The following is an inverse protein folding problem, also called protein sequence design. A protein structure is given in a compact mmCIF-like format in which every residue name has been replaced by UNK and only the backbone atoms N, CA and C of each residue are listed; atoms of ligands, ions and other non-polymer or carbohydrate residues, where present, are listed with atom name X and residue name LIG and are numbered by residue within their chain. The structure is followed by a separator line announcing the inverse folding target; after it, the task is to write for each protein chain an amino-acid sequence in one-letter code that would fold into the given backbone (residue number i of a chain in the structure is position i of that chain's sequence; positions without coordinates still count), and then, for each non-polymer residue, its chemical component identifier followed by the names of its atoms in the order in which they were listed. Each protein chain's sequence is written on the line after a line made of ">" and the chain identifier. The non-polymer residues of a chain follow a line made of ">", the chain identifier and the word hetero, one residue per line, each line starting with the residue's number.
data_IF_147348210119
#
_entry.id   IF_147348210119
#
_cell.length_a   1.000
_cell.length_b   1.000
_cell.length_c   1.000
_cell.angle_alpha   90.00
_cell.angle_beta   90.00
_cell.angle_gamma   90.00
#
_symmetry.space_group_name_H-M   'P 1'
#
loop_
_entity.id
_entity.type
_entity.pdbx_description
1 polymer ?
#
# COMPACT_ATOMS: atom_id res chain seq x y z
N UNK A 1 7.58 -60.94 50.83
CA UNK A 1 8.69 -61.20 51.53
C UNK A 1 8.32 -61.70 52.99
N UNK A 2 7.14 -60.97 53.95
CA UNK A 2 6.50 -61.36 55.27
C UNK A 2 5.81 -62.73 54.94
N UNK A 3 4.88 -63.32 53.85
CA UNK A 3 4.44 -64.96 53.81
C UNK A 3 5.58 -65.74 53.78
N UNK A 4 6.50 -65.95 53.52
CA UNK A 4 8.05 -66.97 53.44
C UNK A 4 8.04 -67.01 54.82
N UNK A 5 8.77 -65.75 54.91
CA UNK A 5 9.49 -65.85 56.40
C UNK A 5 8.90 -66.66 57.68
N UNK A 6 7.21 -66.62 57.71
CA UNK A 6 6.12 -66.76 58.24
C UNK A 6 6.16 -68.13 58.21
N UNK A 7 6.35 -68.95 57.14
CA UNK A 7 6.22 -70.34 56.46
C UNK A 7 7.88 -71.09 57.48
N UNK A 8 8.72 -70.30 56.76
CA UNK A 8 10.02 -70.89 57.37
C UNK A 8 10.06 -70.92 59.15
N UNK A 9 9.31 -70.14 59.70
CA UNK A 9 9.64 -69.81 61.17
C UNK A 9 8.23 -71.35 61.51
N UNK A 10 7.48 -71.96 60.72
CA UNK A 10 6.53 -72.99 61.38
C UNK A 10 6.86 -74.32 60.69
N UNK A 11 8.17 -74.27 59.96
CA UNK A 11 8.95 -75.95 59.69
C UNK A 11 8.92 -76.61 61.35
N UNK A 12 8.98 -78.32 61.03
CA UNK A 12 9.61 -78.90 62.19
C UNK A 12 10.74 -78.60 62.75
N UNK A 13 11.07 -78.71 63.91
CA UNK A 13 12.79 -78.63 64.34
C UNK A 13 13.37 -79.45 63.85
N UNK A 14 13.98 -79.49 63.74
CA UNK A 14 14.96 -80.44 62.47
C UNK A 14 16.20 -81.72 63.52
N UNK A 15 15.83 -82.88 63.11
CA UNK A 15 16.25 -83.97 64.45
C UNK A 15 17.68 -83.20 64.90
N UNK A 16 18.29 -83.55 66.02
CA UNK A 16 19.80 -83.22 66.00
C UNK A 16 20.22 -84.69 66.53
N UNK A 17 21.72 -84.91 66.62
CA UNK A 17 22.57 -85.74 67.23
C UNK A 17 21.96 -86.01 68.52
N UNK A 18 21.60 -85.00 69.49
CA UNK A 18 21.02 -85.15 71.05
C UNK A 18 19.79 -85.75 70.80
N UNK A 19 19.25 -85.77 70.21
CA UNK A 19 17.75 -86.60 70.29
C UNK A 19 17.53 -88.03 70.73
N UNK A 20 16.86 -89.01 71.13
CA UNK A 20 17.04 -90.12 71.66
C UNK A 20 16.69 -90.62 70.25
N UNK A 21 17.08 -92.43 70.28
CA UNK A 21 17.02 -93.15 68.75
C UNK A 21 15.80 -93.08 68.54
N UNK A 22 14.55 -93.13 69.63
CA UNK A 22 13.37 -93.49 69.40
C UNK A 22 12.17 -92.22 68.73
N UNK A 23 12.95 -91.13 69.20
CA UNK A 23 12.15 -89.85 68.07
C UNK A 23 13.06 -89.21 66.90
N UNK A 24 14.50 -89.84 66.70
CA UNK A 24 15.27 -89.13 65.34
C UNK A 24 14.63 -89.59 64.36
N UNK A 25 14.31 -90.39 64.45
CA UNK A 25 13.65 -91.22 62.96
C UNK A 25 12.23 -90.19 62.32
N UNK A 26 11.24 -90.56 63.31
CA UNK A 26 10.25 -89.54 62.87
C UNK A 26 10.30 -87.99 63.05
N UNK A 27 11.33 -87.42 63.55
CA UNK A 27 11.33 -86.34 63.46
C UNK A 27 11.79 -85.64 61.97
N UNK A 28 12.79 -86.80 61.36
CA UNK A 28 13.46 -86.41 60.67
C UNK A 28 12.54 -86.52 59.63
N UNK A 29 11.67 -87.71 59.31
CA UNK A 29 10.74 -88.29 58.61
C UNK A 29 9.38 -86.73 58.02
N UNK A 30 9.29 -86.28 59.36
CA UNK A 30 7.95 -84.81 59.82
C UNK A 30 8.91 -83.87 59.09
N UNK A 31 10.20 -83.30 58.92
CA UNK A 31 10.95 -82.53 58.91
C UNK A 31 11.01 -82.55 57.48
N UNK A 32 11.80 -83.57 57.05
CA UNK A 32 11.76 -84.19 55.31
C UNK A 32 10.66 -83.90 54.89
N UNK A 33 9.63 -84.75 55.11
CA UNK A 33 7.98 -84.54 54.59
C UNK A 33 7.58 -82.63 54.48
N UNK A 34 7.90 -82.03 55.72
CA UNK A 34 7.91 -80.47 55.86
C UNK A 34 8.60 -79.80 54.38
N UNK A 35 9.69 -79.96 54.40
CA UNK A 35 10.64 -79.72 53.34
C UNK A 35 10.41 -79.52 51.88
N UNK A 36 9.83 -80.73 51.44
CA UNK A 36 8.77 -81.02 49.76
C UNK A 36 7.46 -80.62 49.92
N UNK A 37 7.15 -79.84 50.84
CA UNK A 37 5.56 -79.36 51.27
C UNK A 37 6.14 -77.56 50.73
N UNK A 38 7.13 -77.38 51.37
CA UNK A 38 7.60 -76.02 51.35
C UNK A 38 8.38 -75.66 50.10
N UNK A 39 9.16 -76.40 49.51
CA UNK A 39 9.57 -76.84 47.72
C UNK A 39 8.85 -76.25 46.97
N UNK A 40 7.34 -77.09 47.10
CA UNK A 40 6.71 -77.05 46.37
C UNK A 40 5.61 -75.56 46.33
N UNK A 41 5.57 -75.23 47.37
CA UNK A 41 5.14 -73.64 47.93
C UNK A 41 5.99 -72.69 47.42
N UNK A 42 7.22 -72.69 46.92
CA UNK A 42 7.84 -72.14 46.62
C UNK A 42 8.27 -71.92 44.94
N UNK A 43 7.58 -73.46 44.66
CA UNK A 43 7.42 -73.21 42.91
C UNK A 43 6.30 -72.09 42.70
N UNK A 44 5.42 -72.71 43.45
CA UNK A 44 3.62 -71.90 42.83
C UNK A 44 4.00 -70.57 43.17
N UNK A 45 4.62 -69.99 44.64
CA UNK A 45 5.00 -68.45 44.64
C UNK A 45 5.72 -68.10 43.21
N UNK A 46 6.82 -68.58 42.83
CA UNK A 46 8.00 -67.79 41.78
C UNK A 46 6.78 -67.77 40.32
N UNK A 47 6.19 -68.94 40.38
CA UNK A 47 5.15 -68.46 38.94
C UNK A 47 3.99 -67.68 39.26
N UNK A 48 3.62 -67.38 40.48
CA UNK A 48 2.75 -66.21 40.79
C UNK A 48 3.36 -64.49 40.29
N UNK A 49 4.93 -64.72 40.56
CA UNK A 49 5.79 -63.20 41.16
C UNK A 49 5.79 -63.29 39.35
N UNK A 50 6.51 -64.32 38.50
CA UNK A 50 6.85 -64.03 37.57
C UNK A 50 5.31 -63.79 36.15
N UNK A 51 4.24 -64.45 36.78
CA UNK A 51 2.99 -63.74 36.36
C UNK A 51 2.67 -62.33 36.68
N UNK A 52 2.77 -61.93 37.95
CA UNK A 52 2.49 -60.28 38.40
C UNK A 52 3.31 -59.76 37.35
N UNK A 53 4.89 -59.88 37.44
CA UNK A 53 5.61 -58.88 36.39
C UNK A 53 5.47 -58.82 35.35
N UNK A 54 5.11 -59.96 34.82
CA UNK A 54 4.57 -60.01 33.39
C UNK A 54 3.47 -59.20 33.40
N UNK A 55 2.83 -58.74 33.73
CA UNK A 55 1.15 -58.45 34.09
C UNK A 55 1.84 -56.83 34.30
N UNK A 56 2.88 -56.33 35.30
CA UNK A 56 3.43 -55.45 35.53
C UNK A 56 3.98 -54.59 34.09
N UNK A 57 4.87 -55.23 33.75
CA UNK A 57 5.78 -55.12 32.31
C UNK A 57 4.42 -54.75 31.30
N UNK A 58 3.46 -55.62 31.06
CA UNK A 58 2.73 -55.17 29.82
C UNK A 58 1.69 -54.19 30.12
N UNK A 59 1.04 -53.50 31.45
CA UNK A 59 0.27 -52.30 32.05
C UNK A 59 1.21 -51.49 31.85
N UNK A 60 2.97 -51.19 31.81
CA UNK A 60 3.96 -50.68 31.86
C UNK A 60 4.13 -50.11 30.13
N UNK A 61 3.96 -51.08 29.46
CA UNK A 61 4.38 -50.87 27.54
C UNK A 61 3.26 -50.21 27.16
N UNK A 62 1.74 -50.90 27.52
CA UNK A 62 0.43 -49.71 27.13
C UNK A 62 0.33 -48.58 27.68
N UNK A 63 0.79 -48.24 28.53
CA UNK A 63 1.25 -47.06 29.78
C UNK A 63 1.78 -46.03 28.58
N UNK A 64 2.90 -46.29 28.58
CA UNK A 64 3.93 -45.80 27.81
C UNK A 64 3.37 -45.45 25.85
N UNK A 65 2.72 -46.22 25.41
CA UNK A 65 2.14 -46.40 24.41
C UNK A 65 1.46 -45.05 24.29
N UNK A 66 0.36 -45.16 25.45
CA UNK A 66 -1.06 -44.07 25.37
C UNK A 66 -0.46 -42.78 25.62
N UNK A 67 0.96 -42.30 26.57
CA UNK A 67 1.25 -41.28 26.50
C UNK A 67 2.12 -40.58 25.21
N UNK A 68 2.49 -41.86 24.72
CA UNK A 68 3.57 -41.39 23.24
C UNK A 68 2.08 -41.00 22.33
N UNK A 69 1.18 -41.31 21.94
CA UNK A 69 0.23 -40.99 21.10
C UNK A 69 -0.23 -39.58 21.65
N UNK A 70 -0.82 -39.52 22.74
CA UNK A 70 -1.18 -38.13 23.45
C UNK A 70 0.20 -36.71 23.45
N UNK A 71 1.15 -36.96 23.61
CA UNK A 71 2.36 -36.56 23.10
C UNK A 71 2.08 -35.79 21.97
N UNK A 72 1.97 -36.73 20.94
CA UNK A 72 1.78 -36.46 18.87
C UNK A 72 0.21 -35.56 19.10
N UNK A 73 -1.03 -35.88 20.03
CA UNK A 73 -2.30 -35.15 19.84
C UNK A 73 -1.85 -33.63 20.36
N UNK A 74 -1.18 -33.91 21.65
CA UNK A 74 -0.84 -32.15 21.47
C UNK A 74 0.45 -31.60 20.96
N UNK A 75 1.05 -32.03 20.33
CA UNK A 75 1.99 -31.17 19.58
C UNK A 75 1.01 -31.29 18.05
N UNK A 76 0.10 -31.82 17.68
CA UNK A 76 -1.11 -31.67 16.61
C UNK A 76 -1.96 -30.05 17.41
N UNK A 77 -2.08 -30.08 17.98
CA UNK A 77 -3.11 -29.31 18.45
C UNK A 77 -2.66 -28.03 18.72
N UNK A 78 -1.38 -27.71 18.95
CA UNK A 78 -0.30 -26.52 19.51
C UNK A 78 0.36 -26.00 18.06
N UNK A 79 0.56 -26.77 17.02
CA UNK A 79 0.95 -26.18 15.30
C UNK A 79 -0.60 -26.08 15.29
N UNK A 80 -1.75 -26.60 14.92
CA UNK A 80 -3.19 -25.62 14.48
C UNK A 80 -3.49 -24.61 15.28
N UNK A 81 -3.02 -24.49 16.51
CA UNK A 81 -3.77 -22.69 17.63
C UNK A 81 -2.28 -22.19 17.17
N UNK A 82 -1.74 -22.42 16.34
CA UNK A 82 -0.32 -21.60 16.01
C UNK A 82 -0.74 -21.10 14.38
N UNK A 83 -0.82 -21.72 13.99
CA UNK A 83 -1.56 -21.42 12.40
C UNK A 83 -3.22 -20.09 13.18
N UNK A 84 -3.79 -21.08 13.89
CA UNK A 84 -4.96 -19.80 13.87
C UNK A 84 -4.50 -18.39 14.47
N UNK A 85 -3.68 -18.65 15.61
CA UNK A 85 -2.88 -17.49 16.50
C UNK A 85 -2.23 -16.78 14.54
N UNK A 86 -1.68 -16.96 13.64
CA UNK A 86 -1.04 -15.77 12.70
C UNK A 86 -2.48 -15.68 11.78
N UNK A 87 -3.50 -16.84 11.86
CA UNK A 87 -5.07 -15.89 11.01
C UNK A 87 -5.72 -14.55 11.62
N UNK A 88 -5.39 -15.31 12.92
CA UNK A 88 -5.85 -13.76 13.56
C UNK A 88 -5.03 -12.68 13.80
N UNK A 89 -3.73 -12.64 13.92
CA UNK A 89 -2.94 -11.36 13.60
C UNK A 89 -3.60 -10.86 12.48
N UNK A 90 -2.99 -11.80 11.02
CA UNK A 90 -3.72 -10.96 9.67
C UNK A 90 -4.71 -10.77 9.48
N UNK A 91 -6.31 -11.12 10.26
CA UNK A 91 -7.08 -10.64 10.14
C UNK A 91 -7.60 -9.08 10.74
N UNK A 92 -6.71 -9.18 12.42
CA UNK A 92 -6.77 -7.89 13.12
C UNK A 92 -5.86 -7.32 12.31
N UNK A 93 -5.04 -7.17 11.75
CA UNK A 93 -4.06 -6.43 10.86
C UNK A 93 -5.02 -5.51 9.49
N UNK A 94 -5.97 -6.55 8.85
CA UNK A 94 -7.12 -6.16 7.97
C UNK A 94 -8.16 -5.27 8.69
N UNK A 95 -8.94 -5.73 10.23
CA UNK A 95 -9.79 -4.39 10.47
C UNK A 95 -9.14 -3.78 10.72
N UNK A 96 -7.71 -3.34 10.90
CA UNK A 96 -7.13 -2.09 11.40
C UNK A 96 -6.76 -1.15 10.32
N UNK A 97 -6.79 -1.09 9.39
CA UNK A 97 -6.58 -1.03 7.98
C UNK A 97 -8.32 -0.48 7.46
N UNK A 98 -8.88 -1.31 7.68
CA UNK A 98 -10.39 -0.86 7.41
C UNK A 98 -10.58 0.36 7.85
N UNK A 99 -10.32 0.50 9.60
CA UNK A 99 -10.47 1.11 10.17
C UNK A 99 -10.30 2.61 10.49
N UNK A 100 -8.96 2.59 9.43
CA UNK A 100 -8.03 3.65 9.02
C UNK A 100 -8.62 4.69 7.73
N UNK A 101 -9.02 3.11 6.99
CA UNK A 101 -9.71 4.02 5.29
C UNK A 101 -11.39 4.56 6.29
N UNK A 102 -11.80 3.66 7.04
CA UNK A 102 -13.29 4.43 7.14
C UNK A 102 -13.24 5.51 8.03
N UNK A 103 -12.07 5.71 8.99
CA UNK A 103 -12.07 7.30 9.62
C UNK A 103 -11.52 8.20 8.69
N UNK A 104 -11.05 7.90 7.42
CA UNK A 104 -10.59 8.86 6.13
C UNK A 104 -11.79 9.15 5.64
N UNK A 105 -12.50 8.00 5.33
CA UNK A 105 -14.08 8.51 4.83
C UNK A 105 -14.74 9.28 5.57
N UNK A 106 -14.94 9.10 6.71
CA UNK A 106 -15.97 9.79 7.66
C UNK A 106 -15.45 11.22 8.20
N UNK A 107 -13.49 11.52 8.08
CA UNK A 107 -13.38 13.27 7.64
C UNK A 107 -13.68 13.78 6.86
N UNK A 108 -14.23 13.10 5.75
CA UNK A 108 -14.75 14.07 4.34
C UNK A 108 -13.82 14.43 3.57
N UNK A 109 -12.22 13.70 3.75
CA UNK A 109 -11.22 14.25 2.70
C UNK A 109 -10.94 13.28 1.86
N UNK A 110 -11.93 12.45 1.73
CA UNK A 110 -11.64 11.05 0.40
C UNK A 110 -12.99 11.28 -0.40
N UNK A 111 -12.22 11.76 -1.82
CA UNK A 111 -13.66 11.22 -2.99
C UNK A 111 -12.98 10.22 -3.92
N UNK A 112 -14.10 9.12 -4.02
CA UNK A 112 -13.96 7.89 -4.55
C UNK A 112 -14.33 8.43 -6.12
N UNK A 113 -13.65 8.67 -7.57
CA UNK A 113 -14.50 8.79 -8.69
C UNK A 113 -14.61 7.74 -9.50
N UNK A 114 -15.64 7.47 -10.21
CA UNK A 114 -16.48 5.93 -10.86
C UNK A 114 -16.12 6.26 -12.01
N UNK A 115 -14.91 7.14 -12.86
CA UNK A 115 -14.53 7.33 -14.25
C UNK A 115 -13.79 7.60 -14.86
N UNK A 116 -13.02 8.85 -14.02
CA UNK A 116 -11.87 9.67 -14.66
C UNK A 116 -10.70 10.24 -13.69
N UNK A 117 -9.76 10.43 -14.00
CA UNK A 117 -8.70 10.41 -13.15
C UNK A 117 -8.93 11.79 -12.49
N UNK A 118 -8.33 12.62 -11.30
CA UNK A 118 -8.20 14.28 -11.13
C UNK A 118 -8.03 15.00 -12.22
N UNK A 119 -8.30 16.36 -12.07
CA UNK A 119 -7.98 16.99 -13.55
C UNK A 119 -7.86 18.52 -12.53
N UNK A 120 -6.97 19.17 -13.04
CA UNK A 120 -6.93 20.52 -12.77
C UNK A 120 -7.73 21.39 -12.60
N UNK A 121 -9.14 20.90 -13.43
CA UNK A 121 -10.73 21.42 -13.28
C UNK A 121 -11.07 21.09 -11.90
N UNK A 122 -10.50 20.16 -11.10
CA UNK A 122 -10.89 19.56 -9.94
C UNK A 122 -10.62 20.75 -8.74
N UNK A 123 -11.07 21.94 -8.80
CA UNK A 123 -10.73 23.07 -7.71
C UNK A 123 -11.76 23.27 -6.83
N UNK A 124 -12.85 22.50 -6.74
CA UNK A 124 -13.74 21.81 -5.50
C UNK A 124 -12.96 21.46 -4.48
N UNK A 125 -12.20 20.89 -4.59
CA UNK A 125 -11.15 19.82 -3.28
C UNK A 125 -10.12 20.62 -2.58
N UNK A 126 -10.22 21.32 -1.04
CA UNK A 126 -9.39 21.67 -0.79
C UNK A 126 -8.09 20.99 -0.51
N UNK A 127 -6.54 21.23 -0.39
CA UNK A 127 -5.85 20.96 0.26
C UNK A 127 -5.68 19.93 1.08
N UNK A 128 -5.12 18.42 0.55
CA UNK A 128 -5.11 17.29 1.73
C UNK A 128 -6.31 16.23 1.03
N UNK A 129 -7.39 16.81 0.36
CA UNK A 129 -8.28 15.79 -0.26
C UNK A 129 -7.65 14.64 -1.28
N UNK A 130 -8.35 13.64 -0.92
CA UNK A 130 -7.36 12.01 -1.72
C UNK A 130 -8.45 11.67 -2.36
N UNK A 131 -7.82 11.34 -3.64
CA UNK A 131 -8.64 10.93 -5.27
C UNK A 131 -8.26 9.44 -5.50
N UNK A 132 -8.98 8.69 -5.25
CA UNK A 132 -9.16 7.11 -5.34
C UNK A 132 -9.94 6.85 -6.80
N UNK A 133 -8.95 6.69 -7.49
CA UNK A 133 -9.59 6.17 -8.77
C UNK A 133 -9.67 4.55 -8.95
N UNK A 134 -10.57 4.15 -9.19
CA UNK A 134 -11.10 2.51 -9.20
C UNK A 134 -10.06 1.93 -10.72
N UNK A 135 -9.37 1.12 -10.62
CA UNK A 135 -9.00 0.50 -12.09
C UNK A 135 -7.58 1.38 -11.84
N UNK A 136 -6.68 1.55 -10.86
CA UNK A 136 -5.01 2.05 -10.75
C UNK A 136 -4.71 1.59 -9.65
N UNK A 137 -3.93 0.84 -9.12
CA UNK A 137 -3.31 0.86 -7.70
C UNK A 137 -2.75 2.32 -7.26
N UNK A 138 -2.55 3.63 -8.27
CA UNK A 138 -2.45 4.67 -7.45
C UNK A 138 -3.98 5.61 -6.82
N UNK A 139 -3.19 7.31 -5.68
CA UNK A 139 -4.04 7.42 -5.21
C UNK A 139 -3.40 8.91 -5.54
N UNK A 140 -4.50 10.02 -5.45
CA UNK A 140 -3.86 11.13 -5.93
C UNK A 140 -3.94 12.70 -4.19
N UNK A 141 -3.35 12.99 -3.81
CA UNK A 141 -3.61 13.57 -3.45
C UNK A 141 -3.66 15.63 -4.00
N UNK A 142 -4.95 16.01 -3.33
CA UNK A 142 -4.73 17.94 -3.66
C UNK A 142 -3.78 18.69 -2.83
N UNK A 143 -2.93 19.28 -3.53
CA UNK A 143 -1.37 19.60 -2.76
C UNK A 143 -1.66 21.04 -2.71
N UNK A 144 -2.83 21.88 -3.88
CA UNK A 144 -3.02 23.22 -3.53
C UNK A 144 -4.17 23.53 -4.34
N UNK A 145 -4.72 24.19 -4.79
CA UNK A 145 -5.91 25.33 -5.34
C UNK A 145 -5.78 26.79 -5.56
N UNK A 146 -5.98 26.77 -6.59
CA UNK A 146 -5.90 27.91 -6.91
C UNK A 146 -7.63 28.31 -8.03
N UNK A 147 -8.10 29.41 -8.13
CA UNK A 147 -9.14 29.57 -8.99
C UNK A 147 -8.88 29.15 -10.36
N UNK A 148 -10.12 28.37 -11.02
CA UNK A 148 -9.85 27.12 -12.28
C UNK A 148 -8.90 25.69 -12.06
N UNK A 149 -8.07 25.84 -11.01
CA UNK A 149 -6.83 25.66 -11.26
C UNK A 149 -6.66 24.37 -9.78
N UNK A 150 -6.48 22.93 -9.58
CA UNK A 150 -5.94 22.63 -8.53
C UNK A 150 -4.98 21.73 -9.03
N UNK A 151 -4.29 21.16 -8.34
CA UNK A 151 -2.54 20.07 -8.31
C UNK A 151 -2.75 19.23 -7.76
N UNK A 152 -2.63 18.04 -8.02
CA UNK A 152 -2.64 16.83 -7.57
C UNK A 152 -1.39 16.06 -7.80
N UNK A 153 -1.34 15.57 -6.49
CA UNK A 153 0.27 14.48 -6.67
C UNK A 153 -0.21 13.09 -6.28
N UNK A 154 0.03 12.32 -7.49
CA UNK A 154 0.05 10.88 -7.30
C UNK A 154 0.89 10.13 -6.51
N UNK A 155 0.61 9.26 -6.02
CA UNK A 155 1.29 8.06 -5.11
C UNK A 155 2.59 8.25 -5.21
N UNK A 156 2.79 7.93 -6.54
CA UNK A 156 4.37 7.96 -7.22
C UNK A 156 5.32 9.31 -6.74
N UNK A 157 4.64 10.57 -6.42
CA UNK A 157 4.99 11.32 -6.12
C UNK A 157 5.16 12.71 -7.59
N UNK A 158 4.52 12.02 -9.27
CA UNK A 158 4.49 12.93 -9.84
C UNK A 158 3.44 13.96 -9.75
N UNK A 159 3.14 15.03 -10.28
CA UNK A 159 2.69 16.41 -10.15
C UNK A 159 2.17 15.99 -11.39
N UNK A 160 0.50 16.15 -11.04
CA UNK A 160 -0.57 16.43 -12.08
C UNK A 160 -1.12 18.05 -12.37
N UNK A 161 -0.90 19.32 -13.07
CA UNK A 161 -1.06 20.13 -12.75
C UNK A 161 -1.20 20.83 -14.45
N UNK A 162 -1.80 22.24 -14.11
CA UNK A 162 -2.45 23.07 -15.54
C UNK A 162 -1.07 23.83 -15.38
N UNK A 163 -0.80 24.16 -16.89
CA UNK A 163 0.50 25.32 -17.37
C UNK A 163 0.37 26.27 -17.01
N UNK A 164 1.54 27.19 -16.80
CA UNK A 164 0.85 28.58 -16.53
C UNK A 164 0.85 29.12 -17.81
N UNK A 165 0.12 30.18 -17.11
CA UNK A 165 -1.04 31.49 -18.44
C UNK A 165 0.49 31.86 -19.11
N UNK A 166 0.54 31.45 -20.53
CA UNK A 166 1.13 32.62 -21.41
C UNK A 166 1.35 34.08 -21.01
N UNK A 167 2.25 34.65 -20.96
CA UNK A 167 2.69 36.49 -21.36
C UNK A 167 2.77 36.29 -22.58
N UNK A 168 1.50 37.10 -23.31
CA UNK A 168 1.82 37.80 -25.10
C UNK A 168 2.19 39.14 -24.75
N UNK A 169 3.58 40.01 -25.01
CA UNK A 169 3.73 40.85 -25.67
C UNK A 169 4.05 41.29 -27.21
N UNK A 170 3.63 42.58 -27.95
CA UNK A 170 4.24 42.85 -28.81
C UNK A 170 5.75 43.61 -28.58
N UNK A 171 6.60 43.03 -29.87
CA UNK A 171 7.75 43.72 -29.74
C UNK A 171 8.10 45.05 -30.74
N UNK A 172 6.71 45.36 -31.54
CA UNK A 172 6.52 46.41 -32.35
C UNK A 172 5.14 47.12 -32.46
N UNK A 173 5.05 48.16 -32.80
CA UNK A 173 4.03 48.50 -33.60
C UNK A 173 3.75 48.75 -34.87
N UNK A 174 2.63 48.35 -35.68
CA UNK A 174 2.43 47.73 -37.21
C UNK A 174 2.09 49.33 -37.34
N UNK A 175 3.29 49.96 -38.07
CA UNK A 175 2.53 50.77 -38.92
C UNK A 175 3.11 50.56 -40.22
N UNK A 176 1.76 50.77 -41.05
CA UNK A 176 1.29 50.20 -42.49
C UNK A 176 1.35 48.74 -42.65
N UNK A 177 0.55 47.69 -42.52
CA UNK A 177 0.58 46.46 -42.65
C UNK A 177 1.67 45.81 -42.98
N UNK A 178 2.77 46.22 -41.94
CA UNK A 178 4.09 45.40 -41.86
C UNK A 178 3.90 44.61 -41.20
N UNK A 179 4.84 43.29 -40.76
CA UNK A 179 4.96 42.07 -40.09
C UNK A 179 4.87 42.43 -38.17
N UNK A 180 3.98 42.10 -37.94
CA UNK A 180 3.47 41.93 -36.45
C UNK A 180 4.45 40.97 -35.27
N UNK A 181 5.59 40.66 -35.22
CA UNK A 181 6.09 40.20 -33.73
C UNK A 181 5.60 40.30 -33.00
N UNK A 182 5.05 38.98 -32.46
CA UNK A 182 4.27 38.79 -31.23
C UNK A 182 5.09 37.91 -30.43
N UNK A 183 5.59 38.28 -28.93
CA UNK A 183 6.42 37.56 -28.29
C UNK A 183 6.26 36.42 -26.63
N UNK A 184 5.99 35.59 -26.75
CA UNK A 184 4.97 34.76 -25.77
C UNK A 184 6.08 34.45 -25.09
N UNK A 185 6.08 34.34 -23.10
CA UNK A 185 6.49 34.20 -22.45
C UNK A 185 5.81 32.75 -22.41
N UNK A 186 6.26 31.75 -22.00
CA UNK A 186 5.93 30.70 -21.96
C UNK A 186 6.35 29.30 -21.34
N UNK A 187 5.84 27.91 -20.39
CA UNK A 187 6.10 27.27 -19.70
C UNK A 187 7.56 26.48 -20.23
N UNK A 188 8.68 26.38 -19.90
CA UNK A 188 9.78 25.28 -20.32
C UNK A 188 9.24 24.43 -20.43
N UNK A 189 8.14 23.82 -19.68
CA UNK A 189 7.58 22.03 -19.94
C UNK A 189 6.22 22.13 -20.94
N UNK A 190 6.11 23.23 -21.45
CA UNK A 190 4.63 23.03 -22.34
C UNK A 190 5.69 22.07 -23.66
N UNK A 191 4.61 21.34 -24.51
CA UNK A 191 4.97 20.35 -25.49
C UNK A 191 4.60 21.00 -26.73
N UNK A 192 3.66 22.38 -26.80
CA UNK A 192 3.34 22.87 -27.91
C UNK A 192 2.66 24.45 -27.64
N UNK A 193 2.82 25.19 -28.29
CA UNK A 193 2.13 26.73 -28.51
C UNK A 193 1.04 26.30 -29.47
N UNK A 194 -0.11 27.37 -29.06
CA UNK A 194 -1.03 27.71 -29.95
C UNK A 194 -1.87 29.34 -30.00
N UNK A 195 -1.97 29.77 -31.20
CA UNK A 195 -1.82 30.86 -31.45
C UNK A 195 -3.19 31.63 -31.84
N UNK A 196 -3.84 32.53 -30.92
CA UNK A 196 -5.79 32.18 -31.88
C UNK A 196 -5.01 34.01 -32.00
N UNK A 197 -5.68 34.46 -33.86
CA UNK A 197 -5.57 36.03 -34.26
C UNK A 197 -6.63 36.10 -34.55
N UNK A 198 -7.64 36.85 -34.76
CA UNK A 198 -8.42 37.25 -35.44
C UNK A 198 -8.32 37.97 -36.88
N UNK A 199 -9.15 38.23 -37.96
CA UNK A 199 -9.33 38.75 -39.50
C UNK A 199 -8.15 37.93 -40.23
N UNK A 200 -7.93 36.40 -39.97
CA UNK A 200 -7.28 35.80 -40.68
C UNK A 200 -6.09 36.42 -41.14
N UNK A 201 -4.91 36.77 -40.18
CA UNK A 201 -3.56 36.92 -40.74
C UNK A 201 -2.89 36.07 -41.42
N UNK A 202 -1.87 36.31 -42.56
CA UNK A 202 -0.57 35.60 -43.19
C UNK A 202 0.02 35.39 -41.82
N UNK A 203 0.39 34.30 -41.54
CA UNK A 203 1.71 33.52 -40.84
C UNK A 203 3.18 33.76 -41.42
N UNK A 204 3.92 34.81 -41.15
CA UNK A 204 5.50 35.02 -41.92
C UNK A 204 6.33 33.78 -41.12
N UNK A 205 6.32 33.91 -39.88
CA UNK A 205 7.47 32.84 -39.35
C UNK A 205 6.57 32.46 -38.06
N UNK A 206 6.47 30.86 -37.80
CA UNK A 206 5.77 30.24 -36.49
C UNK A 206 5.03 29.61 -37.28
N UNK A 207 4.38 28.80 -36.25
CA UNK A 207 2.74 28.23 -36.60
C UNK A 207 1.98 28.71 -35.39
N UNK A 208 0.09 28.81 -35.98
CA UNK A 208 -0.91 29.34 -34.93
C UNK A 208 -0.80 27.81 -34.46
N UNK A 209 -0.06 26.36 -34.46
CA UNK A 209 -0.52 25.43 -33.75
C UNK A 209 0.60 24.62 -34.07
N UNK A 210 1.28 23.93 -32.88
CA UNK A 210 2.71 22.90 -32.83
C UNK A 210 3.83 23.26 -32.80
N UNK A 211 4.33 24.66 -32.45
CA UNK A 211 5.50 25.04 -32.66
C UNK A 211 5.51 25.53 -31.83
N UNK A 212 6.86 25.15 -30.77
CA UNK A 212 7.54 25.44 -29.35
C UNK A 212 8.31 26.96 -29.62
N UNK A 213 8.26 27.73 -30.66
CA UNK A 213 8.64 29.09 -30.78
C UNK A 213 8.04 29.87 -30.06
N UNK A 214 8.34 30.74 -29.15
CA UNK A 214 7.92 31.81 -28.51
C UNK A 214 7.72 32.97 -29.01
N UNK A 215 7.88 32.83 -30.35
CA UNK A 215 7.66 34.26 -31.33
C UNK A 215 6.81 33.97 -32.42
N UNK A 216 5.66 34.48 -32.39
CA UNK A 216 4.61 34.24 -33.75
C UNK A 216 4.61 35.60 -34.64
N UNK A 217 4.61 35.59 -36.07
CA UNK A 217 5.16 36.94 -36.77
C UNK A 217 3.99 36.81 -37.80
N UNK A 218 2.86 37.71 -37.99
CA UNK A 218 2.02 37.81 -38.11
C UNK A 218 1.36 38.87 -39.21
N UNK A 219 1.15 38.85 -40.55
CA UNK A 219 0.47 40.26 -41.22
C UNK A 219 -1.09 40.25 -41.85
N UNK A 220 -1.76 41.41 -41.37
CA UNK A 220 -2.98 41.65 -42.02
C UNK A 220 -3.08 42.41 -43.61
N UNK A 221 -3.87 41.67 -44.02
CA UNK A 221 -3.98 42.40 -45.76
C UNK A 221 -5.01 43.62 -45.69
N UNK A 222 -5.59 44.03 -44.20
CA UNK A 222 -6.76 44.94 -44.00
C UNK A 222 -6.63 45.72 -42.88
N UNK A 223 -6.69 47.30 -42.96
CA UNK A 223 -6.82 47.74 -42.03
C UNK A 223 -8.06 47.34 -40.86
N UNK A 224 -7.64 47.24 -39.69
CA UNK A 224 -8.41 46.88 -38.66
C UNK A 224 -8.27 47.05 -37.18
N UNK A 225 -9.19 46.48 -36.23
CA UNK A 225 -8.68 45.86 -34.69
C UNK A 225 -8.81 44.34 -34.87
N UNK A 226 -7.48 44.18 -34.64
CA UNK A 226 -7.85 42.46 -35.04
C UNK A 226 -7.12 42.14 -33.19
N UNK A 227 -7.52 41.12 -32.86
CA UNK A 227 -6.72 40.52 -31.38
C UNK A 227 -5.62 39.07 -31.53
N UNK A 228 -4.85 39.13 -30.57
CA UNK A 228 -4.61 37.75 -30.65
C UNK A 228 -3.96 37.78 -29.03
N UNK A 229 -4.08 36.08 -29.09
CA UNK A 229 -3.91 35.41 -27.19
C UNK A 229 -3.01 33.99 -28.37
N UNK A 230 -2.58 33.50 -26.96
CA UNK A 230 -1.92 32.36 -27.12
C UNK A 230 -2.21 31.28 -25.77
N UNK A 231 -2.38 30.14 -26.09
CA UNK A 231 -2.09 29.10 -25.07
C UNK A 231 -1.09 27.79 -24.85
N UNK A 232 -0.43 27.28 -23.94
CA UNK A 232 0.13 26.50 -24.55
C UNK A 232 -0.03 24.73 -24.17
N UNK A 233 0.20 24.29 -24.77
CA UNK A 233 -0.39 22.35 -24.33
C UNK A 233 0.63 21.70 -23.87
N UNK A 234 -0.09 20.81 -22.77
CA UNK A 234 1.19 19.95 -22.42
C UNK A 234 0.33 18.59 -22.45
N UNK A 235 1.31 17.28 -21.83
CA UNK A 235 1.14 15.98 -22.75
C UNK A 235 -0.02 15.82 -21.98
N UNK A 236 -1.08 16.26 -21.63
CA UNK A 236 -2.75 15.74 -21.39
C UNK A 236 -2.73 14.80 -20.15
N UNK A 237 -1.50 14.05 -19.40
CA UNK A 237 -1.63 12.66 -18.56
C UNK A 237 -1.25 14.01 -17.15
N UNK A 238 0.09 14.81 -17.39
CA UNK A 238 0.28 15.16 -16.12
C UNK A 238 0.23 16.36 -16.00
N UNK A 239 0.88 17.04 -17.42
CA UNK A 239 0.41 18.28 -17.86
C UNK A 239 -0.39 18.88 -19.09
N UNK A 240 -1.44 19.44 -18.28
CA UNK A 240 -2.92 20.12 -18.93
C UNK A 240 -2.51 21.16 -19.73
N UNK A 241 -3.44 22.07 -20.38
CA UNK A 241 -3.06 23.12 -21.49
C UNK A 241 -3.47 23.98 -20.18
N UNK A 242 -2.42 24.71 -20.37
CA UNK A 242 -3.06 26.60 -19.89
C UNK A 242 -4.27 26.76 -19.80
N UNK A 243 -4.57 28.38 -19.44
CA UNK A 243 -5.53 28.85 -19.74
C UNK A 243 -4.71 30.04 -20.94
N UNK A 244 -5.96 30.39 -21.92
CA UNK A 244 -5.60 31.76 -22.41
C UNK A 244 -4.83 32.73 -22.01
N UNK A 245 -3.96 33.49 -23.17
CA UNK A 245 -3.41 34.58 -22.48
C UNK A 245 -4.35 35.59 -22.14
N UNK A 246 -3.90 36.87 -22.03
CA UNK A 246 -4.86 38.52 -21.91
C UNK A 246 -4.60 38.59 -23.78
N UNK A 247 -5.84 38.95 -24.21
CA UNK A 247 -5.84 39.33 -25.03
C UNK A 247 -5.66 40.62 -25.29
N UNK A 248 -4.85 40.25 -26.41
CA UNK A 248 -3.80 42.08 -27.12
C UNK A 248 -4.14 42.42 -28.49
N UNK A 249 -4.84 43.80 -28.40
CA UNK A 249 -5.28 44.55 -29.75
C UNK A 249 -4.20 45.11 -30.48
N UNK A 250 -4.27 44.67 -31.56
CA UNK A 250 -3.12 44.99 -32.83
C UNK A 250 -4.34 46.16 -33.40
N UNK A 251 -3.91 47.26 -33.64
CA UNK A 251 -4.72 48.49 -34.90
C UNK A 251 -3.77 48.07 -35.99
N UNK A 252 -4.16 47.76 -37.02
CA UNK A 252 -3.46 48.23 -38.54
C UNK A 252 -4.27 48.96 -39.38
N UNK A 253 -3.06 49.78 -39.97
CA UNK A 253 -3.64 50.55 -40.63
C UNK A 253 -2.75 51.86 -40.95
N UNK A 254 -3.06 52.52 -41.88
CA UNK A 254 -1.96 53.64 -42.43
C UNK A 254 -1.47 54.23 -41.46
N UNK A 255 -0.75 54.35 -40.96
CA UNK A 255 0.27 55.67 -39.98
C UNK A 255 -0.16 56.78 -40.60
N UNK A 256 -0.87 57.62 -40.27
CA UNK A 256 -1.04 59.50 -40.77
C UNK A 256 0.22 60.00 -40.03
N UNK A 257 1.57 60.11 -40.75
CA UNK A 257 2.03 60.44 -40.29
C UNK A 257 2.12 62.15 -40.59
N UNK A 258 1.19 62.27 -39.66
CA UNK A 258 1.33 64.24 -39.90
C UNK A 258 2.40 64.82 -39.22
N UNK A 259 2.99 65.05 -40.48
CA UNK A 259 4.16 66.01 -40.40
C UNK A 259 4.21 67.30 -39.06
N UNK A 260 5.00 67.63 -38.33
CA UNK A 260 4.99 68.76 -37.40
C UNK A 260 4.05 69.80 -37.81
N UNK A 261 2.53 70.12 -37.04
CA UNK A 261 1.71 70.74 -36.93
C UNK A 261 0.51 70.56 -38.03
N UNK A 262 0.19 69.58 -38.78
CA UNK A 262 -1.11 68.78 -38.66
C UNK A 262 -1.58 67.97 -38.13
N UNK A 263 -3.30 68.39 -37.87
CA UNK A 263 -4.39 68.11 -37.19
C UNK A 263 -4.90 66.47 -37.84
N UNK A 264 -4.78 65.31 -37.28
CA UNK A 264 -5.47 64.26 -37.61
C UNK A 264 -6.32 63.68 -36.44
N UNK A 265 -7.38 63.94 -37.00
CA UNK A 265 -8.83 63.91 -36.29
C UNK A 265 -9.36 62.38 -35.79
N UNK A 266 -8.31 62.27 -34.95
CA UNK A 266 -9.30 60.94 -33.90
C UNK A 266 -8.57 60.97 -32.79
N UNK A 267 -8.90 62.43 -32.23
CA UNK A 267 -8.93 62.34 -30.72
C UNK A 267 -8.09 62.10 -29.97
N UNK A 268 -6.89 61.72 -30.00
CA UNK A 268 -5.76 61.17 -28.98
C UNK A 268 -4.87 62.11 -29.09
N UNK A 269 -4.96 62.70 -28.36
CA UNK A 269 -4.09 63.97 -27.19
C UNK A 269 -2.83 63.13 -27.00
N UNK A 270 -1.71 63.13 -27.12
CA UNK A 270 0.04 62.65 -26.45
C UNK A 270 -0.34 64.69 -25.56
N UNK A 271 -1.29 64.31 -24.19
CA UNK A 271 -0.44 65.32 -23.48
C UNK A 271 0.74 65.87 -23.18
N UNK A 272 0.88 67.29 -23.93
CA UNK A 272 2.13 67.41 -23.34
C UNK A 272 1.86 68.72 -22.18
N UNK A 273 2.39 68.44 -20.54
CA UNK A 273 1.72 69.83 -19.96
C UNK A 273 3.20 70.50 -19.86
N UNK A 274 3.18 71.65 -20.51
CA UNK A 274 4.53 72.75 -20.32
C UNK A 274 4.05 73.82 -19.74
N UNK A 275 3.90 74.26 -18.49
CA UNK A 275 4.32 75.60 -17.59
C UNK A 275 2.79 76.50 -17.82
#
# INVERSE_FOLDING_TARGET
>A
MQFIEQKITKLPTAPSRKDPKSEFDPKADDFLSALVILSAQLGLWTDQVNLQSTDWNNRYYAADSELTLLRGEVNSARLGRSSLAASMQEMNERVQHIVEVQNAITMGQVAVSVGRLPSPNDDVYPPGYTWIYPGTDDFWVCVGVAPGAARWRRSDGQLTRRLVKPVVQMLGSAATFDDVVIDGHFDSQASEVEWDATGSPSVISGDLSGSDSPTITLRWAASGNYTVRARVRGDGNVLHHSFWSDVRTILVGPSIYCGSGAYCGDGSYAGTMIL
#
